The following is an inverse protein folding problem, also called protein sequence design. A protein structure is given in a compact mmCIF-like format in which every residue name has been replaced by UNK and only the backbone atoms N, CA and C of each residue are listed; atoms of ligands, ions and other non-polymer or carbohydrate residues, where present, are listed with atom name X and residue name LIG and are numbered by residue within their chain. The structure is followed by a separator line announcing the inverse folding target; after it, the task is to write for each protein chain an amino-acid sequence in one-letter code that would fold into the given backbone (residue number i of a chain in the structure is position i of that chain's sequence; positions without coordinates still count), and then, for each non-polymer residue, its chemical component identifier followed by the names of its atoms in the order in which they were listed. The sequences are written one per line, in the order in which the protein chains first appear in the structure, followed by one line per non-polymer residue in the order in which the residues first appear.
data_IF_495775231290
#
_entry.id   IF_495775231290
#
_cell.length_a   1.000
_cell.length_b   1.000
_cell.length_c   1.000
_cell.angle_alpha   90.00
_cell.angle_beta   90.00
_cell.angle_gamma   90.00
#
_symmetry.space_group_name_H-M   'P 1'
#
loop_
_entity.id
_entity.type
_entity.pdbx_description
1 polymer ?
#
# COMPACT_ATOMS: atom_id res chain seq x y z
N UNK A 1 49.95 12.05 13.94
CA UNK A 1 48.37 12.01 14.00
C UNK A 1 47.51 11.14 12.55
N UNK A 2 47.21 9.72 12.84
CA UNK A 2 46.41 9.02 12.08
C UNK A 2 45.28 9.08 12.31
N UNK A 3 43.96 9.89 12.12
CA UNK A 3 42.88 9.50 12.42
C UNK A 3 42.19 8.20 11.68
N UNK A 4 41.84 7.14 12.88
CA UNK A 4 41.10 6.32 12.14
C UNK A 4 40.19 6.46 10.94
N UNK A 5 40.01 5.24 10.02
CA UNK A 5 39.15 5.34 9.06
C UNK A 5 37.82 4.81 9.21
N UNK A 6 37.57 4.61 10.94
CA UNK A 6 36.37 4.02 11.12
C UNK A 6 34.89 5.02 11.27
N UNK A 7 35.34 6.10 11.19
CA UNK A 7 34.39 6.85 10.93
C UNK A 7 33.19 7.27 9.78
N UNK A 8 33.70 6.42 8.34
CA UNK A 8 33.50 6.99 7.44
C UNK A 8 32.34 5.75 7.71
N UNK A 9 32.35 4.88 7.70
CA UNK A 9 31.88 3.52 6.93
C UNK A 9 30.22 3.75 8.25
N UNK A 10 30.13 4.12 9.13
CA UNK A 10 28.50 4.38 10.13
C UNK A 10 28.01 5.25 8.94
N UNK A 11 28.42 6.15 8.45
CA UNK A 11 27.42 7.65 7.63
C UNK A 11 26.94 6.52 6.59
N UNK A 12 27.62 5.76 5.70
CA UNK A 12 27.13 5.23 4.63
C UNK A 12 25.77 3.81 4.91
N UNK A 13 25.71 3.52 5.78
CA UNK A 13 24.52 2.72 6.53
C UNK A 13 23.42 3.27 6.54
N UNK A 14 23.42 4.55 7.74
CA UNK A 14 22.00 5.69 7.72
C UNK A 14 21.45 5.99 6.83
N UNK A 15 22.06 6.00 5.75
CA UNK A 15 21.44 7.37 4.07
C UNK A 15 20.32 6.02 3.97
N UNK A 16 20.85 4.46 3.76
CA UNK A 16 20.28 3.66 3.09
C UNK A 16 18.63 3.29 3.42
N UNK A 17 18.48 3.22 4.55
CA UNK A 17 17.49 3.02 5.21
C UNK A 17 16.43 4.44 5.12
N UNK A 18 16.88 5.23 4.80
CA UNK A 18 15.96 5.94 4.16
C UNK A 18 15.19 6.70 2.97
N UNK A 19 15.96 6.22 2.31
CA UNK A 19 15.86 5.84 0.85
C UNK A 19 14.35 4.52 0.92
N UNK A 20 15.19 3.65 1.13
CA UNK A 20 13.99 2.69 1.45
C UNK A 20 12.63 2.77 1.99
N UNK A 21 12.35 3.97 3.28
CA UNK A 21 11.26 4.19 3.60
C UNK A 21 10.45 5.14 2.54
N UNK A 22 11.11 6.28 1.77
CA UNK A 22 10.74 7.33 0.78
C UNK A 22 10.37 6.16 -0.68
N UNK A 23 10.75 5.21 -0.67
CA UNK A 23 10.21 4.44 -1.89
C UNK A 23 9.10 4.06 -1.63
N UNK A 24 8.93 3.15 -0.54
CA UNK A 24 7.48 2.64 0.25
C UNK A 24 6.54 3.68 0.30
N UNK A 25 7.19 4.75 1.08
CA UNK A 25 5.81 5.95 0.74
C UNK A 25 5.42 6.31 -0.73
N UNK A 26 6.24 6.23 -1.31
CA UNK A 26 5.86 6.87 -2.36
C UNK A 26 4.50 5.49 -3.31
N UNK A 27 5.28 4.32 -3.37
CA UNK A 27 4.19 3.12 -3.77
C UNK A 27 3.05 3.15 -2.83
N UNK A 28 3.19 3.30 -0.94
CA UNK A 28 2.04 3.42 -0.68
C UNK A 28 1.21 4.32 -1.44
N UNK A 29 1.64 5.45 -1.61
CA UNK A 29 0.66 6.70 -2.63
C UNK A 29 -0.37 6.24 -3.86
N UNK A 30 0.76 5.76 -4.61
CA UNK A 30 0.19 5.20 -5.80
C UNK A 30 -0.91 3.72 -5.82
N UNK A 31 -0.49 3.07 -4.86
CA UNK A 31 -1.36 1.76 -4.67
C UNK A 31 -2.85 2.82 -4.12
N UNK A 32 -2.96 3.69 -3.41
CA UNK A 32 -4.00 4.50 -2.45
C UNK A 32 -4.64 4.87 -3.38
N UNK A 33 -4.07 5.37 -4.45
CA UNK A 33 -4.75 5.64 -5.76
C UNK A 33 -5.14 5.21 -6.72
N UNK A 34 -4.74 4.25 -6.97
CA UNK A 34 -5.07 3.09 -7.94
C UNK A 34 -6.66 2.29 -7.44
N UNK A 35 -6.47 1.96 -5.46
CA UNK A 35 -8.13 1.75 -4.89
C UNK A 35 -8.79 2.49 -5.30
N UNK A 36 -8.54 3.71 -5.05
CA UNK A 36 -9.41 4.76 -5.34
C UNK A 36 -10.53 4.67 -6.79
N UNK A 37 -9.30 4.89 -7.49
CA UNK A 37 -9.44 4.72 -9.23
C UNK A 37 -10.39 3.30 -9.25
N UNK A 38 -10.42 2.57 -9.16
CA UNK A 38 -11.02 1.41 -9.27
C UNK A 38 -11.97 1.28 -7.93
N UNK A 39 -12.29 2.05 -7.16
CA UNK A 39 -13.70 1.64 -6.44
C UNK A 39 -14.60 2.84 -7.20
N UNK A 40 -14.01 4.06 -7.94
CA UNK A 40 -14.41 5.05 -8.54
C UNK A 40 -14.73 4.46 -9.95
N UNK A 41 -14.81 3.19 -10.50
CA UNK A 41 -14.73 2.56 -11.55
C UNK A 41 -16.10 1.64 -11.32
N UNK A 42 -16.42 1.44 -10.02
CA UNK A 42 -17.21 0.43 -9.64
C UNK A 42 -18.84 0.84 -8.81
N UNK A 43 -19.32 2.05 -8.99
CA UNK A 43 -20.61 2.81 -8.40
C UNK A 43 -21.52 2.39 -9.88
N UNK A 44 -23.09 2.53 -9.00
CA UNK A 44 -23.60 2.15 -8.24
C UNK A 44 -24.65 1.59 -8.06
N UNK A 45 -24.98 0.70 -9.08
CA UNK A 45 -26.22 -0.29 -9.17
C UNK A 45 -25.44 -2.05 -9.21
N UNK A 46 -23.98 -2.04 -8.78
CA UNK A 46 -24.05 -3.67 -7.97
C UNK A 46 -24.81 -3.83 -6.77
N UNK A 47 -26.05 -4.02 -6.51
CA UNK A 47 -26.67 -4.65 -5.69
C UNK A 47 -26.80 -6.59 -5.52
N UNK A 48 -25.93 -6.59 -4.76
CA UNK A 48 -25.67 -7.98 -4.10
C UNK A 48 -26.78 -9.04 -5.19
N UNK A 49 -25.33 -10.25 -5.76
CA UNK A 49 -25.49 -11.43 -5.74
C UNK A 49 -25.37 -12.02 -4.79
N UNK A 50 -25.87 -13.77 -4.83
CA UNK A 50 -26.16 -14.44 -3.72
C UNK A 50 -24.76 -15.36 -3.61
N UNK A 51 -23.64 -15.42 -3.98
CA UNK A 51 -22.80 -16.11 -4.22
C UNK A 51 -21.59 -15.20 -4.07
N UNK A 52 -20.45 -15.34 -2.42
CA UNK A 52 -19.81 -14.07 -2.55
C UNK A 52 -18.29 -14.04 -2.48
N UNK A 53 -18.54 -15.37 -3.99
CA UNK A 53 -16.82 -15.48 -4.24
C UNK A 53 -16.61 -15.30 -5.70
N UNK A 54 -17.44 -14.49 -6.31
CA UNK A 54 -17.37 -14.24 -7.69
C UNK A 54 -18.57 -12.97 -8.38
N UNK A 55 -19.23 -12.68 -7.83
CA UNK A 55 -19.86 -11.64 -8.09
C UNK A 55 -19.21 -10.09 -8.02
N UNK A 56 -19.06 -9.13 -9.11
CA UNK A 56 -18.86 -7.72 -8.59
C UNK A 56 -19.38 -6.82 -7.58
N UNK A 57 -20.20 -7.26 -6.86
CA UNK A 57 -20.36 -7.22 -5.36
C UNK A 57 -19.45 -7.29 -4.66
N UNK A 58 -19.28 -8.41 -4.82
CA UNK A 58 -18.15 -9.34 -3.64
C UNK A 58 -16.37 -8.35 -3.70
N UNK A 59 -16.21 -7.49 -4.71
CA UNK A 59 -14.83 -6.73 -5.04
C UNK A 59 -15.17 -5.47 -3.93
N UNK A 60 -15.92 -4.80 -4.16
CA UNK A 60 -16.21 -3.28 -3.97
C UNK A 60 -15.89 -3.52 -1.92
N UNK A 61 -16.29 -4.41 -1.48
CA UNK A 61 -15.87 -4.43 0.22
C UNK A 61 -14.35 -4.93 0.58
N UNK A 62 -14.02 -5.46 -0.38
CA UNK A 62 -12.33 -6.09 -0.53
C UNK A 62 -11.85 -4.44 -0.66
N UNK A 63 -12.26 -3.80 -1.45
CA UNK A 63 -11.32 -3.01 -2.10
C UNK A 63 -11.77 -1.63 -0.95
N UNK A 64 -12.69 -1.40 -0.53
CA UNK A 64 -13.58 -0.34 0.55
C UNK A 64 -12.16 -0.95 1.74
N UNK A 65 -12.02 -1.34 2.51
CA UNK A 65 -11.60 -2.08 3.76
C UNK A 65 -9.97 -2.02 3.08
N UNK A 66 -9.24 -2.45 1.73
CA UNK A 66 -7.92 -2.11 1.88
C UNK A 66 -7.45 -0.49 1.74
N UNK A 67 -8.39 -0.33 1.18
CA UNK A 67 -8.35 1.53 1.14
C UNK A 67 -7.85 1.84 2.58
N UNK A 68 -9.27 1.90 3.38
CA UNK A 68 -9.42 2.50 4.77
C UNK A 68 -8.04 1.73 5.70
N UNK A 69 -7.28 0.44 5.15
CA UNK A 69 -6.74 0.15 5.86
C UNK A 69 -5.14 0.75 5.29
N UNK A 70 -4.87 1.00 4.10
CA UNK A 70 -3.89 1.79 3.28
C UNK A 70 -3.57 3.04 4.10
N UNK A 71 -5.10 3.84 4.23
CA UNK A 71 -4.64 5.58 4.79
C UNK A 71 -4.65 5.34 5.77
N UNK A 72 -4.97 4.85 6.98
CA UNK A 72 -4.72 4.80 8.10
C UNK A 72 -3.05 4.32 8.04
N UNK A 73 -2.52 3.14 7.76
CA UNK A 73 -0.84 2.68 7.91
C UNK A 73 -0.38 3.95 7.17
N UNK A 74 -0.46 4.78 6.24
CA UNK A 74 -0.18 5.78 5.50
C UNK A 74 -0.05 6.77 6.48
N UNK A 75 -1.16 7.02 7.17
CA UNK A 75 -0.74 7.88 8.94
C UNK A 75 0.03 7.84 9.83
N UNK A 76 -0.01 6.63 9.95
CA UNK A 76 1.03 5.75 10.64
C UNK A 76 2.19 6.13 10.50
N UNK A 77 2.78 5.90 9.19
CA UNK A 77 4.00 6.09 8.89
C UNK A 77 4.81 4.94 8.45
N UNK A 78 3.40 3.27 8.78
CA UNK A 78 3.96 1.92 8.20
C UNK A 78 4.24 1.75 7.33
N UNK A 79 4.76 2.08 6.02
CA UNK A 79 4.67 1.91 4.80
C UNK A 79 4.52 0.42 4.31
N UNK A 80 5.47 -0.58 4.79
CA UNK A 80 4.95 -1.62 4.37
C UNK A 80 3.77 -2.19 4.82
N UNK A 81 3.12 -1.94 5.92
CA UNK A 81 1.43 -2.35 5.66
C UNK A 81 0.98 -1.66 4.88
N UNK A 82 1.31 -0.94 5.04
CA UNK A 82 0.50 -0.39 3.56
C UNK A 82 0.70 -0.82 2.06
N UNK A 83 1.67 -1.11 1.93
CA UNK A 83 2.22 -2.01 0.93
C UNK A 83 1.11 -3.43 0.67
N UNK A 84 1.07 -3.92 1.71
CA UNK A 84 0.66 -5.08 2.56
C UNK A 84 -1.14 -5.24 1.97
N UNK A 85 -1.82 -3.92 2.12
CA UNK A 85 -2.84 -3.69 2.05
C UNK A 85 -3.11 -3.12 0.68
N UNK A 86 -2.30 -2.21 0.35
CA UNK A 86 -2.68 -2.42 -1.40
C UNK A 86 -2.70 -3.75 -2.14
N UNK A 87 -1.56 -5.08 -1.68
CA UNK A 87 -1.46 -5.99 -2.40
C UNK A 87 -2.53 -6.96 -2.36
N UNK A 88 -3.27 -6.67 -1.30
CA UNK A 88 -4.89 -7.23 -0.82
C UNK A 88 -5.50 -6.97 -2.03
N UNK A 89 -5.61 -5.60 -2.25
CA UNK A 89 -6.38 -4.99 -3.27
C UNK A 89 -6.46 -5.49 -4.42
N UNK A 90 -4.65 -6.00 -4.86
CA UNK A 90 -4.54 -6.03 -6.33
C UNK A 90 -5.07 -7.73 -6.18
N UNK A 91 -4.82 -8.16 -5.48
CA UNK A 91 -5.23 -9.77 -5.47
C UNK A 91 -6.52 -9.97 -5.62
N UNK A 92 -7.51 -8.74 -4.87
CA UNK A 92 -9.04 -8.66 -5.03
C UNK A 92 -9.35 -8.66 -6.56
N UNK A 93 -8.42 -7.50 -7.12
CA UNK A 93 -8.68 -7.73 -8.55
C UNK A 93 -8.28 -8.45 -9.75
N UNK A 94 -7.48 -9.54 -9.42
CA UNK A 94 -7.01 -10.59 -10.38
C UNK A 94 -8.33 -11.58 -10.45
N UNK A 95 -9.16 -11.96 -10.67
CA UNK A 95 -10.08 -13.24 -10.49
C UNK A 95 -9.17 -14.42 -10.39
#
# INVERSE_FOLDING_TARGET
MRAPPVLALSVLLALGSVAARADDKAACVEGIAMIRAELAKIAPDAKIAPDAKTAPGAIQPRLRKALRVAEREMGEGEFDECLDAVGDAQRALKP
#
